data_IF_232925661012
#
_entry.id   IF_232925661012
#
_cell.length_a   1.000
_cell.length_b   1.000
_cell.length_c   1.000
_cell.angle_alpha   90.00
_cell.angle_beta   90.00
_cell.angle_gamma   90.00
#
_symmetry.space_group_name_H-M   'P 1'
#
loop_
_entity.id
_entity.type
_entity.pdbx_description
1 polymer ?
#
# COMPACT_ATOMS: atom_id res chain seq x y z
N UNK A 1 -5.93 17.01 1.63
CA UNK A 1 -4.85 15.87 2.08
C UNK A 1 -4.95 15.54 3.00
N UNK A 2 -6.48 14.84 3.11
CA UNK A 2 -6.93 14.02 3.98
C UNK A 2 -6.80 12.35 4.23
N UNK A 3 -6.76 11.73 2.81
CA UNK A 3 -7.02 10.48 2.60
C UNK A 3 -6.06 9.41 3.51
N UNK A 4 -4.85 10.00 3.65
CA UNK A 4 -3.46 9.61 4.21
C UNK A 4 -3.86 9.58 5.67
N UNK A 5 -4.60 10.34 6.05
CA UNK A 5 -4.41 10.29 7.73
C UNK A 5 -5.32 9.29 8.14
N UNK A 6 -6.23 8.59 7.61
CA UNK A 6 -7.33 8.04 8.47
C UNK A 6 -6.87 6.71 8.72
N UNK A 7 -5.88 6.13 7.85
CA UNK A 7 -5.22 4.65 7.82
C UNK A 7 -4.48 4.21 9.07
N UNK A 8 -4.80 4.38 10.38
CA UNK A 8 -3.92 4.50 11.30
C UNK A 8 -4.04 3.53 12.15
N UNK A 9 -2.80 2.78 12.53
CA UNK A 9 -2.59 1.70 13.60
C UNK A 9 -2.21 1.71 14.59
N UNK A 10 -1.85 1.87 15.87
CA UNK A 10 -1.36 2.51 17.12
C UNK A 10 -0.48 3.95 16.72
N UNK A 11 -1.11 4.84 15.97
CA UNK A 11 -0.31 6.23 15.63
C UNK A 11 0.35 5.67 14.37
N UNK A 12 0.81 4.53 13.89
CA UNK A 12 1.63 4.22 12.50
C UNK A 12 0.63 4.01 11.36
N UNK A 13 0.70 5.67 10.63
CA UNK A 13 -0.07 5.32 9.02
C UNK A 13 0.40 4.09 8.56
N UNK A 14 -0.65 3.74 7.73
CA UNK A 14 -0.79 2.18 7.13
C UNK A 14 0.14 2.54 5.42
N UNK A 15 -0.18 3.30 5.17
CA UNK A 15 0.96 3.68 3.60
C UNK A 15 2.27 3.97 3.97
N UNK A 16 2.86 4.27 5.22
CA UNK A 16 3.98 4.36 5.19
C UNK A 16 4.60 2.98 5.71
N UNK A 17 3.90 1.87 6.48
CA UNK A 17 3.83 0.58 6.10
C UNK A 17 4.05 -0.38 5.16
N UNK A 18 3.53 0.51 4.46
CA UNK A 18 3.12 -0.60 2.83
C UNK A 18 4.52 0.09 2.12
N UNK A 19 5.29 1.52 2.22
CA UNK A 19 6.45 1.89 1.39
C UNK A 19 7.67 1.60 2.04
N UNK A 20 7.59 1.47 3.56
CA UNK A 20 8.74 0.84 4.02
C UNK A 20 8.80 -0.43 3.76
N UNK A 21 8.26 -1.40 3.61
CA UNK A 21 8.09 -2.74 2.91
C UNK A 21 8.20 -3.03 1.85
N UNK A 22 8.04 -2.22 0.99
CA UNK A 22 8.35 -1.96 -0.64
C UNK A 22 9.86 -1.61 -0.43
N UNK A 23 10.36 -0.33 -0.04
CA UNK A 23 11.82 -0.62 0.16
C UNK A 23 12.82 -1.30 0.91
N UNK A 24 12.18 -2.24 1.84
CA UNK A 24 12.99 -2.94 2.29
C UNK A 24 13.18 -4.12 1.36
N UNK A 25 12.05 -4.46 0.75
CA UNK A 25 12.28 -5.54 -0.30
C UNK A 25 13.46 -5.24 -1.29
N UNK A 26 13.44 -3.82 -1.38
CA UNK A 26 14.83 -3.83 -2.57
C UNK A 26 15.82 -4.30 -1.97
N UNK A 27 16.27 -4.26 -0.46
CA UNK A 27 17.39 -5.20 0.00
C UNK A 27 17.77 -6.75 -0.26
N UNK A 28 16.43 -7.06 -0.53
CA UNK A 28 16.57 -8.72 -1.00
C UNK A 28 16.74 -9.24 -2.63
N UNK A 29 16.75 -7.80 -3.17
CA UNK A 29 17.44 -7.96 -4.45
C UNK A 29 16.16 -7.28 -5.67
N UNK A 30 14.96 -7.40 -4.82
CA UNK A 30 13.70 -6.67 -5.76
C UNK A 30 13.75 -5.70 -6.64
N UNK A 31 13.73 -5.54 -7.82
CA UNK A 31 13.73 -3.89 -8.27
C UNK A 31 12.53 -4.47 -9.64
N UNK A 32 12.72 -2.99 -10.42
CA UNK A 32 11.84 -2.89 -11.44
C UNK A 32 10.01 -2.70 -11.25
N UNK A 33 9.50 -3.37 -12.45
CA UNK A 33 8.16 -4.30 -11.90
C UNK A 33 7.90 -5.34 -11.32
N UNK A 34 8.49 -5.74 -10.48
CA UNK A 34 8.41 -6.61 -8.85
C UNK A 34 8.26 -5.77 -8.28
N UNK A 35 8.69 -4.55 -7.79
CA UNK A 35 8.45 -3.58 -6.68
C UNK A 35 7.21 -3.09 -6.86
N UNK A 36 7.05 -2.59 -8.22
CA UNK A 36 5.61 -2.06 -8.44
C UNK A 36 4.41 -3.32 -7.72
N UNK A 37 4.43 -4.57 -8.44
CA UNK A 37 3.91 -5.37 -8.25
C UNK A 37 3.54 -6.23 -6.67
N UNK A 38 4.67 -5.70 -5.72
CA UNK A 38 4.51 -6.03 -4.82
C UNK A 38 3.99 -4.91 -3.83
N UNK A 39 4.13 -3.50 -4.27
CA UNK A 39 3.83 -2.57 -3.43
C UNK A 39 1.78 -2.79 -3.95
N UNK A 40 1.78 -3.31 -4.67
CA UNK A 40 0.14 -3.38 -4.68
C UNK A 40 -0.55 -4.51 -4.27
N UNK A 41 0.24 -5.41 -4.03
CA UNK A 41 -0.16 -7.00 -3.58
C UNK A 41 0.20 -6.59 -1.57
N UNK A 42 1.14 -6.13 -1.57
CA UNK A 42 1.13 -5.19 0.02
C UNK A 42 -0.49 -4.35 0.57
N UNK A 43 -0.27 -3.42 -0.35
CA UNK A 43 -1.31 -2.17 -0.64
C UNK A 43 -2.91 -3.07 -0.18
N UNK A 44 -2.87 -4.18 -1.11
CA UNK A 44 -4.58 -4.91 -1.19
C UNK A 44 -4.58 -5.65 0.20
N UNK A 45 -3.08 -6.50 1.07
CA UNK A 45 -3.36 -7.50 2.13
C UNK A 45 -3.34 -7.11 3.32
N UNK A 46 -2.73 -5.47 3.80
CA UNK A 46 -2.83 -4.58 4.49
C UNK A 46 -4.00 -3.74 4.37
N UNK A 47 -4.98 -3.14 3.76
CA UNK A 47 -5.71 -2.55 3.13
C UNK A 47 -6.97 -3.12 3.90
N UNK A 48 -6.87 -4.51 3.58
CA UNK A 48 -8.01 -5.49 3.73
C UNK A 48 -8.31 -6.00 5.18
N UNK A 49 -6.65 -6.27 5.50
CA UNK A 49 -6.94 -6.43 7.27
C UNK A 49 -6.93 -5.66 7.97
N UNK A 50 -6.78 -4.46 7.13
CA UNK A 50 -7.01 -2.80 8.12
C UNK A 50 -8.64 -2.96 8.74
N UNK A 51 -8.88 -3.31 7.26
CA UNK A 51 -10.77 -3.00 7.13
C UNK A 51 -11.27 -3.89 8.02
N UNK A 52 -10.81 -5.52 8.11
CA UNK A 52 -11.43 -6.37 8.88
C UNK A 52 -11.26 -5.73 9.95
N UNK A 53 -9.72 -5.36 10.53
CA UNK A 53 -9.41 -5.47 11.79
C UNK A 53 -10.17 -3.86 12.84
N UNK A 54 -11.17 -3.19 12.46
CA UNK A 54 -11.62 -1.80 12.19
C UNK A 54 -13.23 -2.74 12.37
N UNK A 55 -13.94 -3.50 11.61
CA UNK A 55 -14.81 -4.14 12.03
C UNK A 55 -14.73 -5.88 11.09
N UNK A 56 -15.77 -6.71 11.37
CA UNK A 56 -15.58 -7.79 10.63
C UNK A 56 -16.77 -7.40 9.06
N UNK A 57 -15.93 -8.00 8.05
CA UNK A 57 -16.42 -8.03 6.90
C UNK A 57 -17.50 -8.93 6.52
N UNK A 58 -18.65 -8.94 6.30
CA UNK A 58 -19.27 -9.94 5.93
C UNK A 58 -20.55 -10.04 4.65
N UNK A 59 -20.94 -8.57 4.33
CA UNK A 59 -21.20 -8.45 3.04
C UNK A 59 -20.62 -8.32 1.83
N UNK A 60 -20.64 -8.56 0.66
CA UNK A 60 -19.96 -8.41 -0.92
C UNK A 60 -19.30 -7.00 -0.83
N UNK A 61 -20.34 -5.83 -0.28
CA UNK A 61 -20.23 -4.61 -0.43
C UNK A 61 -18.94 -3.93 0.24
N UNK A 62 -18.95 -4.55 1.74
CA UNK A 62 -17.92 -4.65 2.76
C UNK A 62 -16.90 -4.92 2.35
N UNK A 63 -16.81 -6.62 2.01
CA UNK A 63 -15.42 -7.13 0.89
C UNK A 63 -14.69 -6.18 -0.21
N UNK A 64 -15.72 -5.42 -1.31
CA UNK A 64 -15.70 -4.78 -2.27
C UNK A 64 -14.82 -3.25 -2.04
N UNK A 65 -15.40 -2.99 -0.76
CA UNK A 65 -15.06 -1.89 -0.29
C UNK A 65 -13.61 -1.74 0.30
N UNK A 66 -13.38 -3.03 0.92
CA UNK A 66 -12.11 -3.77 1.39
C UNK A 66 -11.26 -3.53 0.68
N UNK A 67 -11.17 -4.05 -0.75
CA UNK A 67 -10.21 -4.66 -2.04
C UNK A 67 -9.95 -3.33 -2.52
N UNK A 68 -10.63 -2.35 -2.26
CA UNK A 68 -10.97 -0.65 -2.97
C UNK A 68 -10.04 -0.26 -2.30
N UNK A 69 -10.28 0.02 -1.01
CA UNK A 69 -9.37 0.67 0.13
C UNK A 69 -7.85 0.19 0.07
N UNK A 70 -7.71 -1.05 0.06
CA UNK A 70 -6.05 -1.68 -0.54
C UNK A 70 -5.45 -1.30 -1.56
N UNK A 71 -6.31 -1.33 -2.81
CA UNK A 71 -5.97 -0.67 -3.70
C UNK A 71 -5.26 0.65 -3.97
N UNK A 72 -6.44 1.33 -3.30
CA UNK A 72 -5.89 2.84 -3.46
C UNK A 72 -4.64 2.94 -2.54
N UNK A 73 -4.03 2.25 -1.88
CA UNK A 73 -3.19 1.99 -0.73
C UNK A 73 -1.71 2.12 -1.09
N UNK A 74 -1.95 0.26 -2.43
CA UNK A 74 -1.21 0.25 -2.94
C UNK A 74 -0.71 0.52 -4.23
N UNK A 75 -1.89 1.68 -4.97
CA UNK A 75 -1.40 2.51 -5.85
C UNK A 75 -1.02 3.43 -5.71
N UNK A 76 -0.96 4.33 -4.00
CA UNK A 76 -0.29 5.15 -3.67
C UNK A 76 1.36 4.95 -3.49
N UNK A 77 1.25 3.81 -3.06
CA UNK A 77 2.76 3.06 -2.57
C UNK A 77 3.26 2.71 -4.17
N UNK A 78 2.84 2.58 -5.09
CA UNK A 78 3.85 2.35 -6.55
C UNK A 78 3.90 3.20 -6.90
N UNK A 79 2.52 4.15 -7.15
CA UNK A 79 3.16 5.40 -7.98
C UNK A 79 4.67 6.79 -7.33
N UNK A 80 4.67 6.75 -6.15
CA UNK A 80 5.75 6.66 -4.94
C UNK A 80 6.71 6.01 -5.40
N UNK A 81 7.10 4.81 -6.01
CA UNK A 81 8.18 4.06 -5.89
C UNK A 81 8.40 4.22 -7.55
N UNK A 82 7.59 4.72 -8.23
CA UNK A 82 7.60 4.99 -9.71
C UNK A 82 8.35 6.85 -10.40
N UNK A 83 7.85 6.98 -8.88
CA UNK A 83 7.93 8.82 -9.12
C UNK A 83 9.49 8.75 -8.87
N UNK A 84 10.01 8.41 -7.50
CA UNK A 84 11.55 8.07 -6.94
C UNK A 84 12.49 7.45 -8.15
N UNK A 85 12.15 6.35 -8.39
CA UNK A 85 12.60 5.86 -9.72
C UNK A 85 12.93 6.73 -11.16
N UNK A 86 12.40 7.16 -11.38
CA UNK A 86 12.27 8.32 -12.16
C UNK A 86 13.17 9.24 -12.14
N UNK A 87 13.19 9.98 -11.09
CA UNK A 87 13.91 11.18 -10.58
C UNK A 87 15.36 10.51 -10.55
N UNK A 88 15.33 9.22 -10.46
CA UNK A 88 17.24 8.99 -10.16
C UNK A 88 17.39 8.55 -11.24
N UNK A 89 16.71 7.77 -12.31
CA UNK A 89 17.14 7.21 -13.84
C UNK A 89 17.28 8.60 -14.60
N UNK A 90 17.06 9.81 -14.21
CA UNK A 90 16.52 11.16 -15.27
C UNK A 90 17.85 12.23 -14.64
N UNK A 91 18.36 11.96 -13.49
CA UNK A 91 20.11 12.68 -13.19
C UNK A 91 20.67 11.72 -13.71
#
# INVERSE_FOLDING_TARGET
MEIISEAMINGIPLVLVVLGLVEWSKRLGLSGKALQLLSMLVGIVLGVLYQYSVFPLVTFAEWFGAVVYGLALGLIASGVYDAVRSAVTRG
#
